data_IF_958402378012
#
_entry.id   IF_958402378012
#
_cell.length_a   1.000
_cell.length_b   1.000
_cell.length_c   1.000
_cell.angle_alpha   90.00
_cell.angle_beta   90.00
_cell.angle_gamma   90.00
#
_symmetry.space_group_name_H-M   'P 1'
#
loop_
_entity.id
_entity.type
_entity.pdbx_description
1 polymer ?
#
# COMPACT_ATOMS: atom_id res chain seq x y z
N UNK A 1 -26.36 -19.33 40.99
CA UNK A 1 -25.68 -18.58 40.26
C UNK A 1 -24.15 -19.11 40.24
N UNK A 2 -23.76 -20.09 39.50
CA UNK A 2 -22.80 -20.64 38.72
C UNK A 2 -21.52 -19.63 37.92
N UNK A 3 -20.54 -19.13 38.47
CA UNK A 3 -19.36 -18.57 37.87
C UNK A 3 -18.62 -19.47 37.54
N UNK A 4 -18.90 -19.74 35.97
CA UNK A 4 -17.85 -20.91 35.38
C UNK A 4 -16.21 -19.90 35.14
N UNK A 5 -15.38 -20.89 35.88
CA UNK A 5 -14.01 -20.17 35.93
C UNK A 5 -12.91 -20.56 35.04
N UNK A 6 -12.66 -19.14 34.25
CA UNK A 6 -12.28 -19.13 32.57
C UNK A 6 -10.74 -19.62 33.28
N UNK A 7 -10.08 -20.57 32.88
CA UNK A 7 -9.06 -20.75 33.43
C UNK A 7 -8.16 -20.74 32.10
N UNK A 8 -7.57 -19.41 31.30
CA UNK A 8 -6.73 -19.68 30.27
C UNK A 8 -5.37 -20.08 30.87
N UNK A 9 -5.05 -21.14 30.03
CA UNK A 9 -3.51 -21.99 30.34
C UNK A 9 -2.10 -20.73 30.40
N UNK A 10 -1.53 -21.00 31.38
CA UNK A 10 -0.62 -20.07 31.34
C UNK A 10 0.47 -20.30 30.33
N UNK A 11 0.65 -19.23 29.93
CA UNK A 11 1.80 -19.26 28.73
C UNK A 11 2.98 -19.37 28.94
N UNK A 12 3.80 -20.76 28.59
CA UNK A 12 5.52 -20.96 28.87
C UNK A 12 6.05 -19.92 28.42
N UNK A 13 7.11 -19.67 29.37
CA UNK A 13 8.02 -18.17 29.81
C UNK A 13 9.08 -18.59 27.90
N UNK A 14 9.17 -17.55 27.55
CA UNK A 14 10.06 -17.66 26.29
C UNK A 14 11.08 -17.40 25.99
N UNK A 15 12.11 -17.74 25.44
CA UNK A 15 13.79 -18.28 25.43
C UNK A 15 14.16 -17.50 25.63
N UNK A 16 15.16 -17.10 26.60
CA UNK A 16 16.05 -15.90 27.11
C UNK A 16 17.40 -16.72 26.37
N UNK A 17 17.88 -15.88 25.82
CA UNK A 17 19.53 -16.02 25.17
C UNK A 17 20.52 -15.05 25.44
N UNK A 18 21.23 -14.58 25.99
CA UNK A 18 22.60 -13.78 25.94
C UNK A 18 23.67 -13.94 24.95
N UNK A 19 23.16 -12.41 23.96
CA UNK A 19 23.81 -12.19 23.23
C UNK A 19 25.52 -11.14 22.66
N UNK A 20 26.28 -10.94 22.96
CA UNK A 20 27.11 -9.78 22.68
C UNK A 20 26.45 -8.56 21.51
N UNK A 21 26.78 -7.82 21.48
CA UNK A 21 26.15 -6.95 20.23
C UNK A 21 26.18 -7.47 19.07
N UNK A 22 27.54 -7.54 18.62
CA UNK A 22 27.87 -8.05 17.31
C UNK A 22 27.05 -9.13 17.27
N UNK A 23 26.79 -10.06 17.82
CA UNK A 23 26.00 -11.50 18.18
C UNK A 23 24.72 -11.06 17.53
N UNK A 24 24.08 -9.86 18.22
CA UNK A 24 22.81 -9.08 17.82
C UNK A 24 22.73 -8.76 16.59
N UNK A 25 23.60 -7.85 16.43
CA UNK A 25 23.71 -6.95 14.68
C UNK A 25 23.82 -8.04 13.82
N UNK A 26 24.59 -9.05 13.60
CA UNK A 26 24.82 -10.55 13.03
C UNK A 26 23.27 -11.34 12.87
N UNK A 27 22.63 -11.51 13.50
CA UNK A 27 21.30 -12.00 13.94
C UNK A 27 20.49 -11.30 13.37
N UNK A 28 20.34 -9.68 13.39
CA UNK A 28 19.42 -8.98 12.76
C UNK A 28 19.57 -8.65 11.36
N UNK A 29 21.02 -8.38 10.76
CA UNK A 29 20.86 -8.53 9.52
C UNK A 29 20.57 -9.90 8.89
N UNK A 30 20.96 -10.84 9.18
CA UNK A 30 20.70 -12.29 8.83
C UNK A 30 18.92 -12.20 8.72
N UNK A 31 18.63 -11.76 9.47
CA UNK A 31 16.53 -11.61 9.75
C UNK A 31 16.41 -10.91 8.64
N UNK A 32 16.48 -9.93 7.87
CA UNK A 32 16.36 -8.93 6.70
C UNK A 32 14.91 -8.49 7.12
N UNK A 33 14.03 -8.97 6.51
CA UNK A 33 12.02 -8.65 6.51
C UNK A 33 11.51 -9.44 7.64
N UNK A 34 12.32 -10.34 8.55
CA UNK A 34 12.02 -11.42 9.33
C UNK A 34 12.09 -10.99 10.78
N UNK A 35 11.30 -10.58 11.80
CA UNK A 35 11.12 -10.77 13.16
C UNK A 35 12.67 -11.79 13.65
N UNK A 36 12.86 -11.44 14.96
CA UNK A 36 14.29 -11.88 15.05
C UNK A 36 13.99 -13.25 15.53
N UNK A 37 13.17 -13.40 16.37
CA UNK A 37 12.50 -14.55 17.12
C UNK A 37 11.77 -15.36 15.54
N UNK A 38 11.17 -14.75 14.50
CA UNK A 38 10.98 -15.86 13.49
C UNK A 38 12.02 -16.00 12.80
N UNK A 39 13.26 -15.75 12.40
CA UNK A 39 14.70 -15.90 12.15
C UNK A 39 15.36 -17.45 13.00
N UNK A 40 14.91 -16.69 14.04
CA UNK A 40 15.69 -17.87 15.10
C UNK A 40 14.79 -19.06 14.75
N UNK A 41 13.50 -18.98 14.79
CA UNK A 41 13.42 -19.97 14.98
C UNK A 41 13.08 -20.63 13.31
N UNK A 42 13.28 -19.80 12.29
CA UNK A 42 13.52 -20.82 11.15
C UNK A 42 14.80 -21.28 10.86
N UNK A 43 15.52 -20.46 11.45
CA UNK A 43 17.01 -21.54 11.64
C UNK A 43 17.22 -22.76 12.47
N UNK A 44 16.62 -22.70 13.36
CA UNK A 44 16.46 -24.32 14.58
C UNK A 44 15.71 -24.88 14.30
N UNK A 45 14.33 -24.66 13.89
CA UNK A 45 13.45 -25.81 13.50
C UNK A 45 13.85 -26.24 11.78
N UNK A 46 14.70 -25.83 10.95
CA UNK A 46 14.67 -25.86 9.71
C UNK A 46 14.06 -26.57 9.02
N UNK A 47 13.72 -27.85 9.30
CA UNK A 47 13.05 -29.43 8.96
C UNK A 47 11.86 -29.57 8.81
N UNK A 48 10.92 -28.79 10.47
CA UNK A 48 9.53 -28.21 10.57
C UNK A 48 9.39 -27.12 11.01
N UNK A 49 10.11 -25.71 10.11
CA UNK A 49 10.21 -24.51 10.96
C UNK A 49 8.71 -24.16 10.75
N UNK A 50 7.65 -23.59 11.44
CA UNK A 50 6.97 -23.27 11.25
C UNK A 50 6.72 -21.93 10.18
N UNK A 51 6.08 -21.81 9.07
CA UNK A 51 6.35 -20.52 8.58
C UNK A 51 5.80 -19.43 8.35
N UNK A 52 7.18 -18.89 9.44
CA UNK A 52 6.62 -17.18 9.79
C UNK A 52 6.54 -16.09 8.69
N UNK A 53 5.23 -15.75 9.02
CA UNK A 53 5.37 -14.34 7.54
C UNK A 53 5.89 -13.42 8.21
N UNK A 54 6.83 -13.00 6.92
CA UNK A 54 7.61 -11.84 6.54
C UNK A 54 6.60 -11.09 7.09
N UNK A 55 7.15 -9.95 7.49
CA UNK A 55 6.51 -8.46 7.40
C UNK A 55 6.41 -8.14 5.85
N UNK A 56 5.69 -8.02 5.34
CA UNK A 56 5.24 -7.45 3.77
C UNK A 56 5.68 -5.68 4.19
N UNK A 57 7.25 -5.94 3.62
CA UNK A 57 7.50 -3.95 3.56
C UNK A 57 6.79 -3.66 2.17
N UNK A 58 5.76 -3.32 2.49
CA UNK A 58 5.18 -2.79 1.55
C UNK A 58 6.46 -1.39 1.57
N UNK A 59 7.04 -1.01 0.91
CA UNK A 59 8.18 0.11 1.23
C UNK A 59 6.90 1.02 1.54
N UNK A 60 6.87 2.09 2.63
CA UNK A 60 6.08 3.03 2.97
C UNK A 60 5.87 4.07 2.19
N UNK A 61 7.20 4.41 1.46
CA UNK A 61 7.94 5.30 0.42
C UNK A 61 6.92 5.41 -0.59
N UNK A 62 6.35 4.20 -1.11
CA UNK A 62 5.89 4.19 -2.28
C UNK A 62 4.49 4.03 -2.16
N UNK A 63 3.81 4.03 -0.83
CA UNK A 63 2.66 4.36 -0.53
C UNK A 63 2.31 5.71 -0.34
N UNK A 64 2.83 6.30 -0.12
CA UNK A 64 2.88 7.72 0.20
C UNK A 64 3.09 8.63 -0.99
N UNK A 65 3.87 8.12 -2.03
CA UNK A 65 4.36 8.99 -2.71
C UNK A 65 2.97 8.46 -3.63
N UNK A 66 2.64 7.51 -3.95
CA UNK A 66 1.41 7.33 -4.76
C UNK A 66 0.10 8.03 -4.10
N UNK A 67 -0.08 7.99 -2.99
CA UNK A 67 -0.81 9.11 -2.07
C UNK A 67 -1.47 10.41 -2.18
N UNK A 68 0.09 10.67 -2.51
CA UNK A 68 -0.05 12.33 -2.54
C UNK A 68 0.07 12.76 -4.43
N UNK A 69 0.19 11.83 -5.12
CA UNK A 69 0.01 11.76 -6.41
C UNK A 69 -1.32 11.89 -7.05
N UNK A 70 -2.29 10.88 -5.88
CA UNK A 70 -3.58 11.16 -5.68
C UNK A 70 -4.53 12.13 -5.67
N UNK A 71 -3.54 12.89 -4.33
CA UNK A 71 -4.16 13.86 -3.99
C UNK A 71 -4.12 14.87 -4.81
N UNK A 72 -3.03 14.69 -5.46
CA UNK A 72 -2.58 15.99 -6.78
C UNK A 72 -3.77 16.15 -7.49
N UNK A 73 -4.08 14.80 -8.23
CA UNK A 73 -4.90 14.37 -9.25
C UNK A 73 -6.31 14.80 -8.71
N UNK A 74 -6.72 14.42 -7.67
CA UNK A 74 -8.25 14.82 -7.54
C UNK A 74 -8.08 16.50 -6.85
N UNK A 75 -7.36 17.24 -6.56
CA UNK A 75 -7.69 18.50 -5.95
C UNK A 75 -7.54 19.35 -7.52
N UNK A 76 -6.71 18.71 -8.79
CA UNK A 76 -7.34 19.05 -10.00
C UNK A 76 -8.10 19.62 -10.72
N UNK A 77 -8.05 21.10 -11.01
CA UNK A 77 -9.54 21.39 -11.60
C UNK A 77 -10.13 20.71 -12.34
N UNK A 78 -9.69 19.51 -12.77
CA UNK A 78 -10.60 18.59 -14.21
C UNK A 78 -12.26 18.87 -14.02
N UNK A 79 -12.42 18.61 -12.88
CA UNK A 79 -13.92 19.08 -12.98
C UNK A 79 -14.55 20.06 -13.34
N UNK A 80 -13.52 21.05 -12.75
CA UNK A 80 -14.45 22.75 -13.07
C UNK A 80 -13.64 23.19 -14.54
N UNK A 81 -12.89 22.49 -15.08
CA UNK A 81 -12.37 22.75 -16.75
C UNK A 81 -13.75 22.26 -17.53
N UNK A 82 -13.99 21.38 -17.27
CA UNK A 82 -14.81 19.88 -17.46
C UNK A 82 -16.36 20.88 -17.52
N UNK A 83 -16.19 21.43 -16.89
CA UNK A 83 -17.53 22.25 -16.46
C UNK A 83 -17.79 23.91 -16.87
N UNK A 84 -16.61 24.95 -17.60
CA UNK A 84 -16.31 25.48 -18.25
C UNK A 84 -16.63 24.85 -19.63
N UNK A 85 -15.50 24.15 -20.26
CA UNK A 85 -16.04 23.17 -21.87
C UNK A 85 -17.28 23.44 -22.06
N UNK A 86 -18.69 22.69 -20.87
CA UNK A 86 -19.52 22.58 -20.97
C UNK A 86 -20.41 23.85 -20.80
N UNK A 87 -20.05 24.51 -20.23
CA UNK A 87 -20.76 25.78 -20.77
C UNK A 87 -20.72 26.94 -22.02
N UNK A 88 -19.06 26.92 -22.21
CA UNK A 88 -18.38 27.43 -23.77
C UNK A 88 -19.47 26.81 -25.15
N UNK A 89 -19.66 25.19 -24.69
CA UNK A 89 -20.50 24.38 -25.33
C UNK A 89 -21.95 24.96 -25.47
N UNK A 90 -22.50 24.88 -24.54
CA UNK A 90 -23.86 25.49 -24.79
C UNK A 90 -23.93 26.52 -25.14
N UNK A 91 -23.35 27.76 -24.86
CA UNK A 91 -23.17 29.05 -25.25
C UNK A 91 -22.63 29.16 -27.41
N UNK A 92 -22.38 28.30 -27.90
CA UNK A 92 -22.24 27.91 -29.02
C UNK A 92 -20.60 28.78 -29.32
N UNK A 93 -19.91 29.09 -28.10
CA UNK A 93 -19.07 29.95 -28.39
C UNK A 93 -17.39 29.15 -28.32
N UNK A 94 -17.40 27.58 -28.12
CA UNK A 94 -16.59 26.77 -28.62
C UNK A 94 -16.62 26.03 -29.42
N UNK A 95 -15.83 26.55 -30.82
CA UNK A 95 -15.80 25.44 -32.08
C UNK A 95 -15.04 24.39 -31.52
N UNK A 96 -16.07 23.05 -31.94
CA UNK A 96 -15.01 21.94 -31.66
C UNK A 96 -14.99 21.20 -33.38
N UNK A 97 -13.57 21.55 -33.45
CA UNK A 97 -13.05 20.76 -34.85
C UNK A 97 -12.92 19.21 -34.37
N UNK A 98 -12.50 18.08 -35.26
CA UNK A 98 -12.37 16.76 -35.09
C UNK A 98 -11.48 16.71 -34.39
N UNK A 99 -10.11 17.37 -34.74
CA UNK A 99 -8.65 16.82 -34.46
C UNK A 99 -8.88 17.36 -32.74
N UNK A 100 -9.63 18.32 -32.01
CA UNK A 100 -9.83 19.03 -31.17
C UNK A 100 -10.74 17.54 -30.13
N UNK A 101 -11.82 17.34 -30.42
CA UNK A 101 -12.30 16.17 -29.90
C UNK A 101 -11.79 15.12 -29.79
N UNK A 102 -10.96 14.74 -30.85
CA UNK A 102 -9.70 13.30 -30.40
C UNK A 102 -8.71 13.63 -29.39
N UNK A 103 -8.49 14.85 -29.33
CA UNK A 103 -7.41 14.87 -28.22
C UNK A 103 -8.10 15.61 -27.13
N UNK A 104 -8.99 15.62 -26.58
CA UNK A 104 -9.99 15.67 -25.78
C UNK A 104 -10.50 14.23 -24.94
N UNK A 105 -10.43 13.41 -25.94
CA UNK A 105 -11.15 11.68 -25.75
C UNK A 105 -9.89 11.15 -25.16
N UNK A 106 -8.60 11.94 -26.14
CA UNK A 106 -7.60 11.41 -25.35
C UNK A 106 -7.04 11.37 -24.41
N UNK A 107 -7.19 12.80 -23.59
CA UNK A 107 -6.15 13.50 -22.87
C UNK A 107 -7.81 12.75 -21.21
N UNK A 108 -8.94 12.61 -22.03
CA UNK A 108 -9.64 12.49 -20.82
C UNK A 108 -9.20 10.67 -20.30
N UNK A 109 -8.75 9.79 -21.39
CA UNK A 109 -8.52 8.30 -21.24
C UNK A 109 -7.08 8.60 -20.50
N UNK A 110 -6.39 9.12 -20.87
CA UNK A 110 -5.06 9.09 -20.55
C UNK A 110 -5.17 9.65 -18.75
N UNK A 111 -5.97 10.26 -18.38
CA UNK A 111 -6.19 10.96 -17.08
C UNK A 111 -7.27 9.53 -15.88
N UNK A 112 -7.68 8.78 -16.94
CA UNK A 112 -8.87 7.83 -16.71
C UNK A 112 -7.72 6.65 -15.77
N UNK A 113 -7.11 6.29 -16.99
CA UNK A 113 -6.03 5.23 -16.73
C UNK A 113 -5.16 5.45 -15.60
N UNK A 114 -4.77 6.74 -15.82
CA UNK A 114 -3.27 7.08 -14.57
C UNK A 114 -4.31 6.84 -13.11
N UNK A 115 -5.21 7.38 -13.50
CA UNK A 115 -6.38 7.21 -11.73
C UNK A 115 -6.39 5.49 -11.67
N UNK A 116 -7.19 4.97 -12.39
CA UNK A 116 -6.88 3.38 -11.93
C UNK A 116 -5.84 2.65 -11.86
N UNK A 117 -4.67 2.69 -12.70
CA UNK A 117 -3.33 2.77 -12.11
C UNK A 117 -2.93 3.16 -10.87
N UNK A 118 -2.91 4.01 -10.47
CA UNK A 118 -3.04 4.72 -8.80
C UNK A 118 -3.55 4.33 -8.00
N UNK A 119 -5.07 3.49 -8.32
CA UNK A 119 -5.73 2.62 -7.32
C UNK A 119 -5.73 1.18 -7.34
N UNK A 120 -5.43 1.03 -8.39
CA UNK A 120 -4.77 -0.17 -8.29
C UNK A 120 -3.26 -0.59 -7.62
N UNK A 121 -2.68 0.40 -7.58
CA UNK A 121 -1.33 0.34 -7.12
C UNK A 121 -1.28 0.21 -5.44
N UNK A 122 -2.37 0.68 -4.89
CA UNK A 122 -2.36 1.29 -3.64
C UNK A 122 -3.70 0.17 -2.81
N UNK A 123 -4.02 -0.56 -4.07
CA UNK A 123 -4.72 -1.78 -3.74
C UNK A 123 -6.25 -1.62 -3.04
N UNK A 124 -6.94 -0.06 -3.49
CA UNK A 124 -8.06 0.40 -3.42
C UNK A 124 -8.89 -0.82 -3.97
N UNK A 125 -9.90 -1.37 -4.21
CA UNK A 125 -11.14 -2.08 -5.20
C UNK A 125 -11.22 -0.51 -5.93
N UNK A 126 -11.32 -0.75 -7.64
CA UNK A 126 -12.24 0.01 -8.60
C UNK A 126 -13.74 0.00 -8.21
#
# INVERSE_FOLDING_TARGET
>A
MDQAQNTKPKRIPPLSIRLTKEERALLEQRAGSLSLAGYIKSVVFADNAPRFRSRRQTQELDAKLLAELLAHLGASRVASNLNQIAKHLNQGTLVIDPELDSDLKAAASEVAWIRSTLLQALGAKS
#
